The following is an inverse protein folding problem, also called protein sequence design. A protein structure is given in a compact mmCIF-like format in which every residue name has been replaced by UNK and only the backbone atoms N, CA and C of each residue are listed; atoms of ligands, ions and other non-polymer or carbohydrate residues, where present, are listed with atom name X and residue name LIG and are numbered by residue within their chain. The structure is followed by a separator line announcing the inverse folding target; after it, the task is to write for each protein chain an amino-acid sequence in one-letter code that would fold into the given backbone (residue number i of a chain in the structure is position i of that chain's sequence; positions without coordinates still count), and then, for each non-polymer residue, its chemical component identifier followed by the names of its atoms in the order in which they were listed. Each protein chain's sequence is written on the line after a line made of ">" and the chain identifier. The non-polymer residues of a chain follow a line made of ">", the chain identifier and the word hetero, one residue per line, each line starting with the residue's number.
data_IF_528056950427
#
_entry.id   IF_528056950427
#
_cell.length_a   1.000
_cell.length_b   1.000
_cell.length_c   1.000
_cell.angle_alpha   90.00
_cell.angle_beta   90.00
_cell.angle_gamma   90.00
#
_symmetry.space_group_name_H-M   'P 1'
#
loop_
_entity.id
_entity.type
_entity.pdbx_description
1 polymer ?
#
# COMPACT_ATOMS: atom_id res chain seq x y z
N UNK A 1 7.97 -69.65 -24.79
CA UNK A 1 8.91 -69.17 -22.82
C UNK A 1 10.36 -69.39 -23.40
N UNK A 2 10.91 -67.87 -23.04
CA UNK A 2 10.25 -66.71 -22.45
C UNK A 2 11.19 -65.71 -23.17
N UNK A 3 10.05 -64.76 -23.14
CA UNK A 3 11.04 -63.53 -23.42
C UNK A 3 11.15 -62.63 -22.06
N UNK A 4 12.53 -62.21 -21.98
CA UNK A 4 12.93 -61.24 -20.63
C UNK A 4 12.70 -59.96 -21.29
N UNK A 5 11.66 -59.18 -21.33
CA UNK A 5 11.63 -57.90 -21.40
C UNK A 5 12.47 -56.85 -20.23
N UNK A 6 13.11 -56.16 -20.83
CA UNK A 6 13.95 -54.80 -20.44
C UNK A 6 13.08 -53.66 -20.14
N UNK A 7 12.67 -53.31 -18.92
CA UNK A 7 11.99 -51.94 -18.65
C UNK A 7 13.21 -50.79 -18.36
N UNK A 8 13.89 -50.36 -18.93
CA UNK A 8 14.41 -48.80 -18.67
C UNK A 8 13.40 -48.15 -19.00
N UNK A 9 13.05 -47.62 -17.89
CA UNK A 9 12.51 -46.14 -18.34
C UNK A 9 12.28 -45.09 -17.58
N UNK A 10 13.22 -43.64 -17.53
CA UNK A 10 12.76 -42.63 -17.64
C UNK A 10 12.23 -41.95 -15.93
N UNK A 11 13.66 -41.84 -14.79
CA UNK A 11 13.19 -40.89 -14.02
C UNK A 11 13.08 -39.33 -15.05
N UNK A 12 11.98 -38.95 -14.79
CA UNK A 12 11.52 -37.52 -15.38
C UNK A 12 12.00 -37.02 -14.28
N UNK A 13 13.42 -35.93 -14.10
CA UNK A 13 13.44 -34.72 -13.49
C UNK A 13 12.99 -33.88 -14.09
N UNK A 14 11.62 -33.30 -13.14
CA UNK A 14 10.76 -32.00 -13.33
C UNK A 14 11.95 -30.76 -12.81
N UNK A 15 12.72 -30.84 -13.38
CA UNK A 15 13.43 -29.23 -12.93
C UNK A 15 12.39 -28.36 -12.86
N UNK A 16 11.32 -27.86 -12.15
CA UNK A 16 11.13 -27.10 -12.09
C UNK A 16 12.11 -25.45 -12.08
N UNK A 17 12.35 -24.84 -13.23
CA UNK A 17 12.98 -23.68 -13.29
C UNK A 17 12.12 -22.73 -12.82
N UNK A 18 12.28 -22.59 -11.07
CA UNK A 18 11.98 -21.38 -10.69
C UNK A 18 12.28 -20.21 -11.20
N UNK A 19 11.04 -19.48 -11.87
CA UNK A 19 11.37 -17.96 -12.61
C UNK A 19 12.50 -17.12 -11.14
N UNK A 20 12.98 -16.13 -11.52
CA UNK A 20 13.88 -15.53 -10.83
C UNK A 20 12.01 -14.83 -10.28
N UNK A 21 12.20 -14.84 -8.82
CA UNK A 21 10.61 -14.31 -8.71
C UNK A 21 10.85 -12.36 -8.25
N UNK A 22 10.47 -12.06 -9.41
CA UNK A 22 11.06 -10.85 -9.71
C UNK A 22 9.89 -9.59 -8.93
N UNK A 23 10.61 -9.10 -8.16
CA UNK A 23 9.94 -7.88 -7.05
C UNK A 23 8.78 -6.84 -8.22
N UNK A 24 7.46 -7.21 -8.22
CA UNK A 24 6.62 -6.51 -9.15
C UNK A 24 6.78 -4.94 -8.76
N UNK A 25 6.73 -4.00 -9.61
CA UNK A 25 6.35 -2.44 -9.09
C UNK A 25 5.13 -2.36 -8.82
N UNK A 26 5.15 -1.76 -7.58
CA UNK A 26 3.94 -1.89 -6.44
C UNK A 26 2.56 -1.41 -7.23
N UNK A 27 3.32 -0.31 -8.01
CA UNK A 27 2.32 0.62 -8.99
C UNK A 27 1.71 0.09 -9.94
N UNK A 28 1.94 -1.43 -10.65
CA UNK A 28 1.45 -2.26 -11.66
C UNK A 28 0.64 -3.49 -11.06
N UNK A 29 0.90 -3.59 -9.70
CA UNK A 29 -0.30 -4.28 -8.83
C UNK A 29 -2.08 -3.94 -8.97
N UNK A 30 -2.55 -4.19 -9.30
CA UNK A 30 -3.98 -4.35 -9.32
C UNK A 30 -4.65 -3.87 -7.80
N UNK A 31 -4.48 -4.45 -6.66
CA UNK A 31 -4.61 -4.44 -5.48
C UNK A 31 -4.05 -2.96 -5.45
N UNK A 32 -2.95 -2.57 -5.37
CA UNK A 32 -2.96 -1.72 -4.93
C UNK A 32 -3.04 -0.15 -5.57
N UNK A 33 -3.09 -0.27 -6.96
CA UNK A 33 -3.73 0.66 -7.74
C UNK A 33 -5.46 1.11 -6.95
N UNK A 34 -6.41 -0.06 -6.94
CA UNK A 34 -7.26 -0.33 -6.00
C UNK A 34 -7.47 0.66 -4.76
N UNK A 35 -6.33 0.08 -3.51
CA UNK A 35 -5.92 0.67 -2.58
C UNK A 35 -6.25 2.03 -2.67
N UNK A 36 -5.73 2.59 -3.57
CA UNK A 36 -5.42 4.33 -3.58
C UNK A 36 -6.73 4.53 -3.38
N UNK A 37 -8.28 4.20 -3.35
CA UNK A 37 -9.23 5.08 -3.63
C UNK A 37 -9.47 4.59 -2.00
N UNK A 38 -9.47 6.06 -1.15
CA UNK A 38 -9.46 5.62 0.07
C UNK A 38 -10.90 5.09 0.28
N UNK A 39 -12.50 4.70 -0.32
CA UNK A 39 -13.30 4.18 -0.02
C UNK A 39 -13.18 2.69 0.00
N UNK A 40 -12.40 2.10 -1.14
CA UNK A 40 -12.02 1.03 -1.06
C UNK A 40 -10.31 0.15 -0.04
N UNK A 41 -9.80 1.55 -0.03
CA UNK A 41 -8.66 1.01 0.64
C UNK A 41 -9.06 0.71 2.36
N UNK A 42 -9.72 1.13 2.78
CA UNK A 42 -10.42 0.25 4.35
C UNK A 42 -11.30 -1.00 3.93
N UNK A 43 -11.76 -1.25 3.34
CA UNK A 43 -12.34 -2.35 2.78
C UNK A 43 -10.86 -3.62 2.21
N UNK A 44 -10.20 -3.14 2.16
CA UNK A 44 -9.02 -4.18 1.36
C UNK A 44 -7.94 -3.87 3.04
N UNK A 45 -8.14 -3.42 3.56
CA UNK A 45 -7.38 -3.59 5.41
C UNK A 45 -6.97 -2.42 5.72
N UNK A 46 -6.41 -1.14 4.86
CA UNK A 46 -6.25 -0.16 4.53
C UNK A 46 -6.43 1.01 5.75
N UNK A 47 -5.55 2.02 6.48
CA UNK A 47 -5.85 2.86 6.44
C UNK A 47 -5.68 4.76 6.33
N UNK A 48 -5.62 4.58 5.10
CA UNK A 48 -5.61 5.68 4.30
C UNK A 48 -6.22 7.30 4.98
N UNK A 49 -7.70 6.75 5.05
CA UNK A 49 -8.96 7.77 5.44
C UNK A 49 -8.36 8.14 7.10
N UNK A 50 -7.27 7.75 7.53
CA UNK A 50 -6.74 8.05 8.81
C UNK A 50 -5.81 9.70 8.30
N UNK A 51 -5.73 9.69 7.48
CA UNK A 51 -5.07 10.99 6.83
C UNK A 51 -5.53 11.51 5.97
N UNK A 52 -6.84 11.71 5.86
CA UNK A 52 -7.29 12.49 4.97
C UNK A 52 -8.91 13.29 6.07
N UNK A 53 -8.59 15.03 6.27
CA UNK A 53 -9.23 15.51 6.96
C UNK A 53 -10.87 15.50 6.61
N UNK A 54 -11.68 15.53 7.28
CA UNK A 54 -13.03 15.14 7.58
C UNK A 54 -13.59 13.61 7.00
N UNK A 55 -12.16 12.99 6.40
CA UNK A 55 -12.76 11.35 6.56
C UNK A 55 -13.25 10.63 7.02
N UNK A 56 -14.49 9.57 7.12
CA UNK A 56 -14.68 8.86 8.06
C UNK A 56 -13.31 7.44 8.34
N UNK A 57 -12.71 7.99 10.16
CA UNK A 57 -11.50 7.24 10.42
C UNK A 57 -11.90 5.84 10.29
N UNK A 58 -11.26 4.73 9.72
CA UNK A 58 -10.78 3.44 9.48
C UNK A 58 -11.37 2.67 10.97
N UNK A 59 -12.15 1.47 10.78
CA UNK A 59 -11.87 0.77 12.24
C UNK A 59 -10.96 0.42 13.10
N UNK A 60 -10.92 1.07 14.27
CA UNK A 60 -10.28 0.75 14.97
C UNK A 60 -8.88 1.36 14.87
N UNK A 61 -8.81 2.84 14.00
CA UNK A 61 -8.31 3.85 14.22
C UNK A 61 -8.34 5.08 13.89
N UNK A 62 -7.95 6.50 14.70
CA UNK A 62 -8.48 7.10 14.77
C UNK A 62 -7.72 8.84 14.03
N UNK A 63 -8.26 9.09 13.66
CA UNK A 63 -7.05 10.81 13.34
C UNK A 63 -6.73 11.76 14.35
N UNK A 64 -5.74 11.34 15.10
CA UNK A 64 -5.24 11.62 16.51
C UNK A 64 -4.71 12.98 16.43
N UNK A 65 -4.93 13.75 17.22
CA UNK A 65 -4.27 14.97 17.82
C UNK A 65 -2.87 15.23 17.55
N UNK A 66 -2.38 16.07 16.66
CA UNK A 66 -1.31 15.73 16.20
C UNK A 66 -0.29 15.45 15.19
N UNK A 67 -1.46 14.31 14.15
CA UNK A 67 -1.26 13.98 13.19
C UNK A 67 -1.26 14.83 12.18
N UNK A 68 -0.41 14.51 10.98
CA UNK A 68 -0.48 15.39 9.77
C UNK A 68 -1.65 14.57 8.69
N UNK A 69 -2.39 15.55 7.71
CA UNK A 69 -3.70 15.28 6.96
C UNK A 69 -3.59 15.62 6.14
N UNK A 70 -3.45 14.80 4.75
CA UNK A 70 -4.24 15.70 3.69
C UNK A 70 -5.23 16.65 3.95
N UNK A 71 -5.38 17.70 3.71
CA UNK A 71 -6.34 18.72 3.50
C UNK A 71 -8.16 18.65 3.12
N UNK A 72 -7.90 17.81 1.92
CA UNK A 72 -9.17 16.89 1.74
C UNK A 72 -8.73 15.51 0.56
N UNK A 73 -9.72 14.75 0.11
CA UNK A 73 -9.60 14.08 -0.59
C UNK A 73 -8.98 14.69 -1.89
N UNK A 74 -8.97 15.93 -2.51
CA UNK A 74 -8.26 16.55 -3.70
C UNK A 74 -6.89 16.52 -3.69
N UNK A 75 -6.50 16.95 -2.52
CA UNK A 75 -4.97 16.64 -1.98
C UNK A 75 -4.32 15.63 -1.98
N UNK A 76 -5.06 14.43 -1.64
CA UNK A 76 -4.63 13.02 -1.55
C UNK A 76 -4.72 12.91 -2.81
N UNK A 77 -5.60 13.06 -3.63
CA UNK A 77 -5.46 12.40 -5.24
C UNK A 77 -4.32 12.95 -6.21
N UNK A 78 -4.39 14.54 -5.86
CA UNK A 78 -3.06 15.38 -6.26
C UNK A 78 -1.77 14.25 -5.88
N UNK A 79 -1.39 14.04 -4.93
CA UNK A 79 -0.63 13.26 -4.37
C UNK A 79 -0.32 12.18 -4.45
N UNK A 80 -1.47 11.19 -4.38
CA UNK A 80 -1.04 9.93 -5.69
C UNK A 80 -0.96 10.02 -6.78
N UNK A 81 -1.53 10.99 -8.03
CA UNK A 81 -1.19 11.38 -8.92
C UNK A 81 0.45 11.55 -9.60
N UNK A 82 1.09 12.51 -8.45
CA UNK A 82 2.78 12.11 -8.43
C UNK A 82 3.53 11.11 -8.82
N UNK A 83 2.87 9.86 -8.16
CA UNK A 83 3.43 8.99 -7.86
C UNK A 83 3.64 7.88 -9.51
N UNK A 84 2.90 8.80 -10.54
CA UNK A 84 3.13 8.14 -11.59
C UNK A 84 4.56 8.60 -12.43
N UNK A 85 4.74 9.71 -11.84
CA UNK A 85 5.98 10.45 -12.52
C UNK A 85 7.21 9.68 -11.65
N UNK A 86 6.94 8.17 -10.93
CA UNK A 86 8.39 7.95 -10.33
C UNK A 86 7.96 6.24 -10.64
N UNK A 87 7.98 5.44 -11.67
CA UNK A 87 7.52 4.03 -12.80
C UNK A 87 8.87 3.24 -11.51
N UNK A 88 9.07 2.33 -11.49
CA UNK A 88 10.03 0.86 -10.73
C UNK A 88 10.40 1.67 -9.30
N UNK A 89 9.95 2.85 -9.18
CA UNK A 89 10.87 3.29 -7.42
C UNK A 89 9.78 2.91 -6.33
N UNK A 90 8.79 2.00 -6.37
CA UNK A 90 7.77 1.52 -5.36
C UNK A 90 8.31 -0.35 -5.54
N UNK A 91 9.12 -0.76 -5.19
CA UNK A 91 8.94 -2.19 -5.10
C UNK A 91 7.75 -3.05 -3.91
N UNK A 92 7.21 -3.74 -4.22
CA UNK A 92 6.63 -4.69 -3.68
C UNK A 92 6.69 -6.51 -4.10
N UNK A 93 7.17 -7.25 -3.56
CA UNK A 93 7.61 -8.07 -3.82
C UNK A 93 8.24 -9.06 -2.11
N UNK A 94 8.37 -10.83 -3.23
CA UNK A 94 8.30 -11.72 -1.44
C UNK A 94 10.08 -11.21 -1.41
N UNK A 95 10.58 -10.46 -2.21
CA UNK A 95 12.09 -10.88 -2.51
C UNK A 95 13.02 -9.70 -1.16
N UNK A 96 12.16 -8.76 -0.91
CA UNK A 96 12.39 -8.13 -0.08
C UNK A 96 12.22 -8.29 1.66
N UNK A 97 11.23 -9.58 1.69
CA UNK A 97 11.71 -10.03 3.00
C UNK A 97 10.89 -9.96 4.18
N UNK A 98 10.40 -8.76 3.54
CA UNK A 98 8.99 -7.79 4.60
C UNK A 98 7.85 -7.72 3.96
N UNK A 99 6.69 -7.74 5.25
CA UNK A 99 5.15 -7.54 4.90
C UNK A 99 4.90 -5.92 4.64
N UNK A 100 6.34 -4.96 4.60
CA UNK A 100 5.71 -3.35 4.40
C UNK A 100 6.66 -3.11 3.51
N UNK A 101 6.48 -1.83 3.03
CA UNK A 101 7.48 -1.38 2.06
C UNK A 101 6.92 0.02 1.59
N UNK A 102 8.00 1.32 2.85
CA UNK A 102 8.04 2.48 2.79
C UNK A 102 8.76 3.47 1.65
N UNK A 103 8.17 4.29 0.96
CA UNK A 103 9.11 5.73 0.25
C UNK A 103 8.22 6.83 0.52
N UNK A 104 9.22 7.79 0.60
CA UNK A 104 8.61 9.31 0.98
C UNK A 104 9.22 9.84 -0.26
N UNK A 105 8.50 10.22 -1.04
CA UNK A 105 8.88 11.61 -2.17
C UNK A 105 8.49 13.20 -1.69
N UNK A 106 9.02 13.45 -2.79
CA UNK A 106 9.20 14.77 -2.83
C UNK A 106 7.91 15.26 -3.30
N UNK A 107 6.45 15.63 -2.65
CA UNK A 107 5.25 15.90 -3.01
C UNK A 107 4.80 17.38 -2.28
N UNK A 108 4.35 18.64 -3.04
CA UNK A 108 3.57 19.72 -1.95
C UNK A 108 2.30 19.70 -2.26
N UNK A 109 1.61 19.40 -1.75
CA UNK A 109 0.31 19.53 -1.47
C UNK A 109 -0.36 19.82 -0.25
N UNK A 110 -1.50 20.58 -0.66
CA UNK A 110 -2.52 21.11 1.15
C UNK A 110 -2.97 20.09 2.22
N UNK A 111 -1.91 20.24 3.19
CA UNK A 111 -2.18 19.59 4.50
C UNK A 111 -2.62 20.21 5.67
N UNK A 112 -2.76 19.26 6.29
CA UNK A 112 -3.27 20.09 8.12
C UNK A 112 -2.71 19.34 8.96
N UNK A 113 -2.50 19.90 9.85
CA UNK A 113 -2.28 19.18 11.72
C UNK A 113 -3.60 18.95 11.98
N UNK A 114 -3.55 18.09 12.56
CA UNK A 114 -4.77 17.61 13.45
C UNK A 114 -5.17 18.36 14.53
N UNK A 115 -5.71 19.08 15.32
CA UNK A 115 -5.71 19.62 16.40
C UNK A 115 -7.12 19.19 17.90
N UNK A 116 -7.85 18.76 16.77
CA UNK A 116 -9.41 18.70 17.44
C UNK A 116 -9.86 17.61 17.06
N UNK A 117 -10.16 16.53 17.76
CA UNK A 117 -11.06 15.02 17.11
C UNK A 117 -12.83 14.71 17.73
N UNK A 118 -13.61 14.42 17.00
CA UNK A 118 -15.51 14.24 17.24
C UNK A 118 -14.76 12.74 18.25
N UNK A 119 -15.84 12.66 18.72
CA UNK A 119 -16.64 11.26 19.44
C UNK A 119 -15.88 10.06 19.02
N UNK A 120 -15.99 10.08 17.50
CA UNK A 120 -15.60 8.82 16.75
C UNK A 120 -13.90 8.87 16.04
N UNK A 121 -13.57 10.32 16.27
CA UNK A 121 -11.84 10.14 16.28
C UNK A 121 -11.73 10.68 14.74
N UNK A 122 -12.78 11.51 14.35
CA UNK A 122 -12.21 12.25 13.26
C UNK A 122 -12.04 13.61 13.53
N UNK A 123 -10.93 13.86 12.58
CA UNK A 123 -10.55 14.95 12.93
C UNK A 123 -11.77 16.67 12.77
N UNK A 124 -12.03 17.37 13.48
CA UNK A 124 -12.96 18.65 13.31
C UNK A 124 -12.45 19.89 13.22
N UNK A 125 -10.95 20.15 13.72
CA UNK A 125 -10.28 21.74 14.21
C UNK A 125 -8.80 20.70 13.72
N UNK A 126 -8.13 22.03 12.61
CA UNK A 126 -6.92 21.88 12.44
C UNK A 126 -6.68 22.90 11.49
N UNK A 127 -4.87 22.87 11.44
CA UNK A 127 -4.07 24.05 11.24
C UNK A 127 -3.39 23.82 9.74
N UNK A 128 -3.42 24.39 8.91
CA UNK A 128 -2.68 24.07 7.77
C UNK A 128 -1.36 24.49 7.30
N UNK A 129 -0.64 23.66 6.60
CA UNK A 129 0.65 23.39 5.98
C UNK A 129 0.72 23.00 5.17
N UNK A 130 1.53 23.25 4.59
CA UNK A 130 1.89 22.72 2.68
C UNK A 130 3.25 21.69 3.34
N UNK A 131 2.84 20.58 2.19
CA UNK A 131 3.80 19.36 2.57
C UNK A 131 5.33 19.47 1.77
N UNK A 132 6.14 18.97 2.12
CA UNK A 132 7.41 18.88 1.72
C UNK A 132 7.48 17.87 0.91
N UNK A 133 6.63 17.09 1.70
CA UNK A 133 7.31 15.16 1.39
C UNK A 133 5.88 14.54 1.51
N UNK A 134 5.54 13.66 0.97
CA UNK A 134 4.03 12.87 1.05
C UNK A 134 4.97 11.07 1.52
N UNK A 135 5.04 10.63 2.80
CA UNK A 135 5.37 9.14 2.67
C UNK A 135 3.91 8.03 2.36
N UNK A 136 4.45 7.32 1.57
CA UNK A 136 3.35 5.81 0.92
C UNK A 136 4.02 4.57 1.74
N UNK A 137 3.36 4.01 2.23
CA UNK A 137 3.13 2.46 2.62
C UNK A 137 2.70 1.88 2.19
N UNK A 138 3.04 0.76 1.70
CA UNK A 138 2.71 -0.59 0.83
C UNK A 138 2.79 -1.45 1.64
N UNK A 139 1.52 -2.54 1.81
CA UNK A 139 1.73 -3.41 2.93
C UNK A 139 0.75 -4.87 2.54
N UNK A 140 1.39 -6.08 2.78
CA UNK A 140 0.49 -7.51 2.79
C UNK A 140 -0.93 -7.19 3.71
N UNK A 141 -1.91 -7.21 3.08
CA UNK A 141 -3.55 -7.08 3.26
C UNK A 141 -3.90 -8.97 3.52
N UNK A 142 -5.56 -8.92 4.21
CA UNK A 142 -6.02 -9.97 3.69
C UNK A 142 -5.73 -11.37 3.98
N UNK A 143 -5.91 -12.39 4.14
CA UNK A 143 -6.21 -13.64 4.96
C UNK A 143 -4.85 -14.35 4.86
N UNK A 144 -3.92 -14.95 6.15
CA UNK A 144 -2.99 -14.91 5.94
C UNK A 144 -1.96 -16.67 5.02
N UNK A 145 -3.32 -17.11 4.49
CA UNK A 145 -3.01 -17.95 2.96
C UNK A 145 -3.54 -17.17 1.63
N UNK A 146 -3.52 -16.15 1.74
CA UNK A 146 -3.90 -15.17 0.43
C UNK A 146 -4.03 -13.96 0.73
N UNK A 147 -2.89 -13.45 0.99
CA UNK A 147 -2.63 -11.69 1.22
C UNK A 147 -1.87 -11.24 -0.10
N UNK A 148 -2.33 -10.02 -0.44
CA UNK A 148 -2.39 -9.29 -1.63
C UNK A 148 -1.86 -7.27 -1.00
N UNK A 149 -0.78 -7.36 -2.12
CA UNK A 149 -0.13 -6.17 -1.39
C UNK A 149 -1.26 -4.68 -1.84
N UNK A 150 -1.02 -3.76 -0.78
CA UNK A 150 -2.47 -2.70 -0.87
C UNK A 150 -1.09 -1.39 -0.33
N UNK A 151 -1.57 -0.72 -1.26
CA UNK A 151 -1.49 0.61 -0.53
C UNK A 151 -1.91 0.90 1.13
N UNK A 152 -1.34 0.48 2.06
CA UNK A 152 -2.11 0.73 3.14
C UNK A 152 -2.29 1.90 4.07
N UNK A 153 -1.28 2.91 3.74
CA UNK A 153 -1.30 4.35 4.32
C UNK A 153 -0.10 5.14 3.12
N UNK A 154 -1.02 6.37 3.72
CA UNK A 154 -0.25 7.64 2.89
C UNK A 154 -0.23 8.93 3.51
N UNK A 155 0.41 9.14 4.34
CA UNK A 155 0.73 10.38 5.11
C UNK A 155 0.87 11.75 4.35
N UNK A 156 1.38 13.28 4.52
CA UNK A 156 2.11 14.63 4.32
C UNK A 156 3.16 14.63 5.33
N UNK A 157 3.98 15.51 5.43
CA UNK A 157 5.05 16.10 6.06
C UNK A 157 5.18 17.75 5.67
N UNK A 158 5.68 17.77 6.81
CA UNK A 158 5.91 19.52 6.31
C UNK A 158 7.78 19.26 5.91
#
# INVERSE_FOLDING_TARGET
>A
MIFRSIPGLLTALLVFTAAPARSDPCLDIPSVLRSADPALNTTLGGHLTRHIFGAPPPPNAAQEVGMPLFADLWAWRAAWNTVTGYPGEFLCGEELGGTQFGKTLSVQVPALWCGETDDIGRCTGATPFTSTTVTYVFERAGPPDAPVWILGVAYPKP
#
